data_IF_708201170499
#
_entry.id   IF_708201170499
#
_cell.length_a   1.000
_cell.length_b   1.000
_cell.length_c   1.000
_cell.angle_alpha   90.00
_cell.angle_beta   90.00
_cell.angle_gamma   90.00
#
_symmetry.space_group_name_H-M   'P 1'
#
loop_
_entity.id
_entity.type
_entity.pdbx_description
1 polymer ?
#
# COMPACT_ATOMS: atom_id res chain seq x y z
N UNK A 1 28.64 -87.83 -13.90
CA UNK A 1 27.83 -86.69 -13.81
C UNK A 1 27.81 -85.97 -14.89
N UNK A 2 26.76 -85.52 -15.72
CA UNK A 2 26.21 -85.20 -16.87
C UNK A 2 26.74 -83.84 -17.09
N UNK A 3 27.09 -83.50 -17.90
CA UNK A 3 27.31 -81.98 -18.71
C UNK A 3 25.83 -81.04 -18.60
N UNK A 4 24.66 -81.53 -19.10
CA UNK A 4 23.27 -81.42 -18.80
C UNK A 4 22.84 -81.25 -17.30
N UNK A 5 23.22 -81.86 -16.34
CA UNK A 5 22.71 -81.39 -15.15
C UNK A 5 23.22 -79.95 -14.71
N UNK A 6 24.42 -79.44 -15.12
CA UNK A 6 24.54 -78.17 -14.53
C UNK A 6 23.81 -77.29 -15.66
N UNK A 7 23.71 -77.76 -16.78
CA UNK A 7 23.00 -76.74 -17.94
C UNK A 7 21.38 -76.00 -16.97
N UNK A 8 20.73 -77.18 -16.99
CA UNK A 8 19.65 -77.19 -16.23
C UNK A 8 19.52 -76.53 -14.65
N UNK A 9 20.61 -76.25 -13.93
CA UNK A 9 20.86 -75.82 -12.39
C UNK A 9 20.87 -74.14 -13.03
N UNK A 10 21.82 -74.00 -14.22
CA UNK A 10 22.23 -72.36 -14.80
C UNK A 10 20.73 -71.92 -15.11
N UNK A 11 20.14 -72.39 -15.84
CA UNK A 11 18.31 -72.51 -16.21
C UNK A 11 17.91 -72.16 -15.26
N UNK A 12 17.48 -72.87 -14.24
CA UNK A 12 16.58 -72.69 -13.21
C UNK A 12 17.08 -71.36 -12.11
N UNK A 13 18.19 -70.93 -11.88
CA UNK A 13 18.58 -69.50 -11.41
C UNK A 13 18.83 -68.61 -12.05
N UNK A 14 18.63 -68.58 -12.96
CA UNK A 14 18.53 -67.30 -13.81
C UNK A 14 16.65 -67.23 -14.70
N UNK A 15 16.17 -67.98 -13.95
CA UNK A 15 14.74 -67.75 -14.58
C UNK A 15 13.76 -67.15 -13.04
N UNK A 16 14.36 -67.78 -12.10
CA UNK A 16 14.33 -67.55 -10.64
C UNK A 16 14.77 -66.15 -9.97
N UNK A 17 15.82 -65.91 -10.65
CA UNK A 17 16.18 -64.36 -10.75
C UNK A 17 15.73 -63.55 -11.49
N UNK A 18 14.98 -63.85 -12.43
CA UNK A 18 14.48 -62.86 -13.53
C UNK A 18 12.84 -62.76 -13.38
N UNK A 19 12.39 -63.34 -12.61
CA UNK A 19 11.28 -63.73 -11.56
C UNK A 19 10.88 -63.01 -10.24
N UNK A 20 12.09 -62.68 -9.40
CA UNK A 20 12.38 -62.14 -8.78
C UNK A 20 12.69 -60.36 -8.71
N UNK A 21 12.92 -60.47 -10.17
CA UNK A 21 13.65 -58.44 -10.56
C UNK A 21 12.34 -58.31 -11.07
N UNK A 22 11.54 -59.18 -11.93
CA UNK A 22 10.63 -58.15 -12.50
C UNK A 22 9.13 -58.52 -11.50
N UNK A 23 9.19 -59.37 -10.45
CA UNK A 23 8.13 -58.45 -8.98
C UNK A 23 8.88 -57.52 -8.12
N UNK A 24 10.18 -57.57 -8.16
CA UNK A 24 10.12 -56.28 -6.98
C UNK A 24 10.56 -54.32 -8.45
N UNK A 25 10.39 -54.99 -9.63
CA UNK A 25 10.03 -53.97 -11.04
C UNK A 25 8.29 -53.55 -10.40
N UNK A 26 7.74 -54.82 -10.31
CA UNK A 26 5.76 -54.45 -10.10
C UNK A 26 5.25 -54.17 -9.11
N UNK A 27 6.02 -54.01 -8.10
CA UNK A 27 5.47 -53.31 -6.59
C UNK A 27 5.70 -51.66 -6.62
N UNK A 28 7.04 -51.26 -7.11
CA UNK A 28 7.56 -50.00 -7.07
C UNK A 28 6.29 -49.08 -7.91
N UNK A 29 5.81 -50.07 -9.33
CA UNK A 29 5.04 -49.06 -9.97
C UNK A 29 3.38 -48.85 -9.43
N UNK A 30 3.04 -48.96 -8.37
CA UNK A 30 1.21 -49.21 -8.14
C UNK A 30 1.66 -48.40 -6.62
N UNK A 31 2.82 -47.59 -6.15
CA UNK A 31 2.44 -46.74 -5.13
C UNK A 31 2.49 -45.18 -5.76
N UNK A 32 3.09 -44.86 -6.53
CA UNK A 32 3.54 -43.51 -7.39
C UNK A 32 1.88 -42.93 -7.61
N UNK A 33 0.38 -43.10 -8.03
CA UNK A 33 -0.25 -42.19 -8.53
C UNK A 33 -0.77 -41.41 -7.56
N UNK A 34 -0.94 -41.79 -6.61
CA UNK A 34 -1.67 -41.18 -5.40
C UNK A 34 -0.95 -39.98 -4.99
N UNK A 35 0.41 -39.88 -4.57
CA UNK A 35 0.84 -38.95 -4.19
C UNK A 35 1.37 -37.59 -5.22
N UNK A 36 1.62 -38.43 -6.79
CA UNK A 36 1.39 -37.53 -7.66
C UNK A 36 -0.10 -36.55 -8.33
N UNK A 37 -0.49 -37.27 -8.19
CA UNK A 37 -1.70 -36.55 -8.41
C UNK A 37 -2.25 -35.50 -6.81
N UNK A 38 -1.78 -36.17 -6.08
CA UNK A 38 -1.91 -34.64 -4.90
C UNK A 38 -1.26 -33.93 -5.06
N UNK A 39 0.01 -33.68 -5.49
CA UNK A 39 1.18 -32.69 -5.96
C UNK A 39 0.96 -31.52 -6.90
N UNK A 40 0.26 -32.76 -8.13
CA UNK A 40 -0.49 -31.70 -9.03
C UNK A 40 -1.87 -31.19 -8.93
N UNK A 41 -2.64 -31.64 -8.18
CA UNK A 41 -3.61 -30.64 -7.05
C UNK A 41 -3.22 -29.68 -6.51
N UNK A 42 -2.33 -29.96 -5.61
CA UNK A 42 -1.45 -29.00 -4.96
C UNK A 42 -1.37 -27.62 -5.79
N UNK A 43 -0.53 -27.72 -6.80
CA UNK A 43 -0.02 -26.83 -7.59
C UNK A 43 -0.79 -26.26 -8.71
N UNK A 44 -2.07 -26.25 -8.93
CA UNK A 44 -3.11 -26.29 -9.51
C UNK A 44 -3.84 -25.10 -8.91
N UNK A 45 -3.90 -25.65 -7.65
CA UNK A 45 -5.10 -24.93 -6.35
C UNK A 45 -3.99 -23.26 -6.40
N UNK A 46 -2.82 -23.66 -5.93
CA UNK A 46 -1.99 -22.89 -5.58
C UNK A 46 -1.74 -21.76 -6.75
N UNK A 47 -1.55 -22.07 -8.09
CA UNK A 47 -1.48 -21.42 -9.13
C UNK A 47 -3.31 -20.39 -8.82
N UNK A 48 -4.34 -21.18 -8.68
CA UNK A 48 -5.64 -19.88 -8.81
C UNK A 48 -5.13 -19.11 -7.35
N UNK A 49 -4.83 -19.56 -6.61
CA UNK A 49 -4.08 -18.59 -5.30
C UNK A 49 -3.14 -17.40 -5.62
N UNK A 50 -2.56 -17.27 -6.58
CA UNK A 50 -1.33 -16.77 -7.04
C UNK A 50 -1.88 -15.73 -7.88
N UNK A 51 -2.59 -16.22 -8.66
CA UNK A 51 -3.56 -14.88 -9.72
C UNK A 51 -4.32 -14.39 -8.82
N UNK A 52 -5.10 -15.14 -7.99
CA UNK A 52 -6.11 -14.11 -7.04
C UNK A 52 -5.27 -12.96 -6.15
N UNK A 53 -3.86 -13.41 -5.71
CA UNK A 53 -3.12 -12.62 -4.89
C UNK A 53 -2.43 -11.58 -5.58
N UNK A 54 -1.63 -12.08 -6.69
CA UNK A 54 -1.76 -10.68 -7.44
C UNK A 54 -2.58 -10.11 -8.16
N UNK A 55 -3.74 -10.36 -8.50
CA UNK A 55 -4.58 -9.02 -8.47
C UNK A 55 -5.00 -8.52 -7.58
N UNK A 56 -5.72 -9.24 -6.11
CA UNK A 56 -5.71 -8.43 -4.79
C UNK A 56 -4.18 -7.04 -4.24
N UNK A 57 -2.97 -7.43 -4.65
CA UNK A 57 -2.14 -6.86 -4.62
C UNK A 57 -2.09 -5.28 -5.45
N UNK A 58 -2.50 -5.58 -6.51
CA UNK A 58 -2.59 -4.87 -7.58
C UNK A 58 -3.49 -3.95 -7.63
N UNK A 59 -4.75 -4.15 -7.28
CA UNK A 59 -6.15 -3.45 -6.42
C UNK A 59 -5.61 -2.72 -5.52
N UNK A 60 -4.88 -3.03 -4.68
CA UNK A 60 -4.35 -2.38 -3.22
C UNK A 60 -3.47 -1.34 -3.79
N UNK A 61 -2.71 -1.65 -4.45
CA UNK A 61 -1.77 -0.52 -5.40
C UNK A 61 -2.47 0.67 -5.62
N UNK A 62 -3.36 -0.07 -6.73
CA UNK A 62 -4.01 1.07 -7.03
C UNK A 62 -4.89 1.91 -6.50
N UNK A 63 -5.13 1.02 -5.20
CA UNK A 63 -6.40 1.76 -4.09
C UNK A 63 -5.00 3.37 -3.32
N UNK A 64 -3.87 2.68 -3.39
CA UNK A 64 -3.20 3.83 -2.01
C UNK A 64 -2.38 4.68 -3.14
N UNK A 65 -2.65 4.73 -4.49
CA UNK A 65 -2.32 5.68 -5.42
C UNK A 65 -3.50 6.63 -6.14
N UNK A 66 -4.67 6.11 -5.02
CA UNK A 66 -5.51 7.32 -5.64
C UNK A 66 -5.17 8.82 -4.83
N UNK A 67 -4.98 10.05 -5.59
CA UNK A 67 -4.78 10.97 -5.37
C UNK A 67 -5.82 12.15 -4.95
N UNK A 68 -7.14 11.62 -5.77
CA UNK A 68 -8.11 13.16 -5.09
C UNK A 68 -8.30 13.15 -3.66
N UNK A 69 -8.52 12.05 -2.83
CA UNK A 69 -8.69 12.54 -1.26
C UNK A 69 -7.06 13.17 -0.67
N UNK A 70 -6.03 13.39 -1.10
CA UNK A 70 -5.07 13.07 -0.78
C UNK A 70 -4.58 14.77 -1.04
N UNK A 71 -4.83 14.94 -2.60
CA UNK A 71 -5.24 16.24 -3.21
C UNK A 71 -6.16 17.26 -2.34
N UNK A 72 -7.18 16.74 -2.46
CA UNK A 72 -8.19 17.11 -1.06
C UNK A 72 -7.39 17.69 0.07
N UNK A 73 -6.85 17.27 0.86
CA UNK A 73 -6.18 17.16 2.85
C UNK A 73 -5.18 18.22 2.04
N UNK A 74 -4.53 18.25 0.85
CA UNK A 74 -3.30 18.78 0.58
C UNK A 74 -3.48 20.43 0.41
N UNK A 75 -4.77 21.05 -0.37
CA UNK A 75 -5.42 22.14 -0.42
C UNK A 75 -6.04 22.85 0.44
N UNK A 76 -6.48 21.94 1.90
CA UNK A 76 -6.80 23.18 2.85
C UNK A 76 -5.68 23.65 3.98
N UNK A 77 -3.72 22.92 3.64
CA UNK A 77 -2.92 23.49 4.12
C UNK A 77 -2.40 24.70 2.84
N UNK A 78 -3.18 24.95 2.12
CA UNK A 78 -2.39 26.19 1.12
C UNK A 78 -2.85 27.70 1.88
N UNK A 79 -2.57 28.36 2.44
CA UNK A 79 -2.39 29.49 3.06
C UNK A 79 -3.46 30.45 2.70
N UNK A 80 -3.36 30.71 0.84
CA UNK A 80 -4.23 31.20 0.04
C UNK A 80 -5.44 31.05 0.24
N UNK A 81 -6.07 29.67 0.19
CA UNK A 81 -7.28 28.72 0.19
C UNK A 81 -7.55 29.37 0.89
N UNK A 82 -9.28 29.68 0.67
CA UNK A 82 -10.73 29.77 1.35
C UNK A 82 -11.43 28.39 1.66
N UNK A 83 -10.64 27.36 1.68
CA UNK A 83 -11.38 26.65 1.77
C UNK A 83 -12.01 25.76 2.96
N UNK A 84 -11.27 26.60 4.09
CA UNK A 84 -11.37 26.38 5.32
C UNK A 84 -11.98 27.49 5.85
N UNK A 85 -12.99 28.20 5.18
CA UNK A 85 -13.95 29.33 5.44
C UNK A 85 -13.19 30.27 5.28
N UNK A 86 -11.94 30.46 5.36
CA UNK A 86 -11.08 31.56 5.43
C UNK A 86 -9.59 31.14 4.98
N UNK A 87 -9.14 32.54 4.29
CA UNK A 87 -7.48 32.54 4.04
C UNK A 87 -6.82 33.00 4.87
N UNK A 88 -5.26 32.16 5.17
CA UNK A 88 -4.63 32.84 6.38
C UNK A 88 -3.95 34.09 5.76
N UNK A 89 -4.00 33.99 4.16
CA UNK A 89 -3.10 35.27 3.61
C UNK A 89 -4.39 36.38 3.64
N UNK A 90 -5.57 36.27 3.71
CA UNK A 90 -6.50 37.65 3.64
C UNK A 90 -6.59 38.13 5.40
N UNK A 91 -6.93 36.67 6.52
CA UNK A 91 -6.78 37.00 7.65
C UNK A 91 -5.85 38.02 8.41
N UNK A 92 -4.79 37.24 7.91
CA UNK A 92 -3.16 38.01 8.78
C UNK A 92 -3.63 39.46 7.81
N UNK A 93 -4.07 39.91 6.37
CA UNK A 93 -3.76 41.15 5.94
C UNK A 93 -4.94 42.34 6.34
N UNK A 94 -5.92 41.56 7.28
CA UNK A 94 -6.74 42.21 7.63
C UNK A 94 -6.38 42.69 9.64
N UNK A 95 -6.06 41.57 10.05
CA UNK A 95 -5.26 42.08 11.31
C UNK A 95 -3.71 42.81 11.35
N UNK A 96 -3.44 43.49 10.02
CA UNK A 96 -2.38 43.86 9.94
C UNK A 96 -2.63 45.75 9.86
N UNK A 97 -4.04 45.64 8.97
CA UNK A 97 -4.75 46.47 8.89
C UNK A 97 -4.57 48.32 9.95
N UNK A 98 -5.05 47.42 11.17
CA UNK A 98 -4.97 48.45 12.32
C UNK A 98 -3.60 49.23 12.27
N UNK A 99 -2.65 48.29 12.38
CA UNK A 99 -1.35 48.45 12.71
C UNK A 99 -0.53 49.29 11.63
N UNK A 100 -1.14 49.24 10.10
CA UNK A 100 -0.76 49.94 9.30
C UNK A 100 -1.12 51.23 9.35
N UNK A 101 -2.19 51.21 9.56
CA UNK A 101 -3.01 52.63 9.80
C UNK A 101 -1.76 53.57 10.98
N UNK A 102 -1.74 53.30 11.49
CA UNK A 102 -1.26 54.02 12.79
C UNK A 102 0.33 53.81 12.67
N UNK A 103 0.94 53.31 11.44
CA UNK A 103 1.92 53.49 11.07
C UNK A 103 2.04 54.82 10.03
N UNK A 104 2.65 55.76 10.40
CA UNK A 104 2.64 56.78 8.93
C UNK A 104 3.66 56.80 8.53
N UNK A 105 4.31 55.74 7.96
CA UNK A 105 5.06 55.30 7.14
C UNK A 105 4.53 55.41 5.45
N UNK A 106 5.31 55.63 4.25
CA UNK A 106 4.65 55.59 2.71
C UNK A 106 5.43 54.22 2.84
N UNK A 107 5.85 53.69 3.49
CA UNK A 107 6.73 52.17 2.90
C UNK A 107 4.85 51.12 3.74
N UNK A 108 4.01 51.59 3.44
CA UNK A 108 3.06 50.46 4.41
C UNK A 108 1.98 49.58 3.08
N UNK A 109 2.52 50.07 1.72
CA UNK A 109 2.35 48.82 0.57
C UNK A 109 3.47 48.12 0.16
N UNK A 110 4.74 48.52 0.71
CA UNK A 110 5.68 47.55 0.47
C UNK A 110 5.56 46.55 1.57
N UNK A 111 5.20 46.72 2.83
CA UNK A 111 5.29 45.62 3.77
C UNK A 111 4.17 44.80 3.51
N UNK A 112 2.90 45.55 3.23
CA UNK A 112 2.15 44.55 2.61
C UNK A 112 2.31 43.49 1.64
N UNK A 113 2.86 43.91 0.27
CA UNK A 113 3.35 43.68 -0.81
C UNK A 113 3.75 42.23 -0.08
N UNK A 114 5.18 42.48 0.64
CA UNK A 114 5.93 41.75 1.31
C UNK A 114 5.09 40.37 2.42
N UNK A 115 4.43 40.95 3.02
CA UNK A 115 3.38 39.53 3.71
C UNK A 115 2.51 38.95 2.77
N UNK A 116 2.34 39.85 1.45
CA UNK A 116 1.85 38.55 0.69
C UNK A 116 2.34 37.92 -0.41
N UNK A 117 3.73 38.02 0.07
CA UNK A 117 5.20 37.32 -1.00
C UNK A 117 5.51 36.28 -0.56
N UNK A 118 5.52 36.80 1.34
CA UNK A 118 5.50 34.87 2.07
C UNK A 118 4.25 33.79 1.66
N UNK A 119 3.12 34.29 1.26
CA UNK A 119 2.24 33.44 1.14
C UNK A 119 2.23 32.73 -0.70
N UNK A 120 2.73 33.78 -1.49
CA UNK A 120 3.16 33.50 -2.68
C UNK A 120 3.80 32.64 -3.07
N UNK A 121 5.24 32.99 -2.45
CA UNK A 121 6.19 32.21 -2.23
C UNK A 121 5.73 30.55 -2.10
N UNK A 122 5.21 30.62 -0.93
CA UNK A 122 5.16 29.46 -0.43
C UNK A 122 4.32 28.60 -1.01
N UNK A 123 2.73 29.06 -2.36
CA UNK A 123 2.06 28.49 -2.94
C UNK A 123 3.02 28.43 -4.04
N UNK A 124 3.40 29.34 -4.74
CA UNK A 124 4.39 28.54 -6.30
C UNK A 124 5.75 27.70 -5.98
N UNK A 125 6.33 27.48 -4.40
CA UNK A 125 7.09 26.18 -4.23
C UNK A 125 6.43 24.74 -3.91
N UNK A 126 5.56 24.69 -4.44
CA UNK A 126 4.15 23.64 -4.61
C UNK A 126 5.01 22.77 -5.88
N UNK A 127 6.19 22.66 -6.27
CA UNK A 127 6.44 21.75 -6.79
C UNK A 127 5.78 20.16 -6.69
N UNK A 128 4.96 19.80 -7.34
CA UNK A 128 4.16 18.90 -7.69
C UNK A 128 4.90 17.75 -7.01
N UNK A 129 5.99 17.23 -6.48
CA UNK A 129 6.19 16.11 -5.05
C UNK A 129 5.16 16.57 -4.10
N UNK A 130 5.07 15.29 -3.44
CA UNK A 130 4.67 15.40 -1.98
C UNK A 130 5.06 15.31 -1.06
N UNK A 131 6.13 16.69 -0.87
CA UNK A 131 6.57 16.84 0.13
C UNK A 131 7.14 17.90 0.11
N UNK A 132 6.46 19.23 0.30
CA UNK A 132 6.61 20.50 0.58
C UNK A 132 5.28 21.48 1.24
N UNK A 133 4.93 20.38 1.90
CA UNK A 133 3.83 21.18 3.06
C UNK A 133 4.89 22.11 3.86
N UNK A 134 5.13 23.81 3.05
CA UNK A 134 5.99 24.44 4.45
C UNK A 134 5.09 24.42 5.64
N UNK A 135 6.28 24.16 6.70
CA UNK A 135 5.95 24.14 8.22
C UNK A 135 5.40 25.39 8.62
N UNK A 136 4.17 25.86 9.07
CA UNK A 136 3.64 27.15 9.16
C UNK A 136 4.24 27.90 10.17
N UNK A 137 5.22 27.36 11.23
CA UNK A 137 6.06 27.59 12.11
C UNK A 137 7.38 28.94 11.38
N UNK A 138 7.92 28.70 10.61
CA UNK A 138 8.60 29.53 9.68
C UNK A 138 8.13 30.69 9.02
N UNK A 139 6.58 30.66 8.50
CA UNK A 139 5.85 31.46 8.21
C UNK A 139 5.64 32.39 9.47
N UNK A 140 5.09 31.86 10.84
CA UNK A 140 4.64 32.99 11.73
C UNK A 140 6.21 33.15 12.31
N UNK A 141 7.19 32.58 12.51
CA UNK A 141 8.26 33.77 13.09
C UNK A 141 8.68 34.34 11.73
N UNK A 142 8.90 34.40 10.75
CA UNK A 142 8.92 35.45 9.69
C UNK A 142 8.10 36.59 9.82
N UNK A 143 6.55 36.18 9.90
CA UNK A 143 5.88 37.54 9.94
C UNK A 143 6.32 38.37 11.01
N UNK A 144 6.37 37.58 12.28
CA UNK A 144 6.63 38.06 13.74
C UNK A 144 7.36 38.89 13.78
N UNK A 145 8.70 38.82 12.95
CA UNK A 145 9.94 39.45 13.09
C UNK A 145 9.63 40.47 12.02
N UNK A 146 8.87 40.49 10.84
CA UNK A 146 8.78 41.84 10.08
C UNK A 146 7.55 42.80 11.33
N UNK A 147 6.69 42.07 11.59
CA UNK A 147 5.69 43.19 12.61
C UNK A 147 6.66 44.10 13.69
N UNK A 148 7.36 43.11 14.37
CA UNK A 148 8.46 43.33 15.05
C UNK A 148 8.92 44.77 15.46
N UNK A 149 9.53 44.55 13.71
CA UNK A 149 10.51 45.26 13.09
C UNK A 149 9.99 46.76 12.80
N UNK A 150 8.74 46.59 12.11
CA UNK A 150 7.42 47.50 12.09
C UNK A 150 7.29 48.39 13.27
N UNK A 151 7.23 47.64 14.42
CA UNK A 151 7.28 48.19 15.61
C UNK A 151 7.84 49.04 16.25
N UNK A 152 9.15 48.63 16.26
CA UNK A 152 10.44 49.30 17.04
C UNK A 152 10.63 50.64 16.05
N UNK A 153 10.25 50.66 14.77
CA UNK A 153 10.33 51.91 13.82
C UNK A 153 9.35 52.85 13.93
N UNK A 154 8.22 52.50 14.02
CA UNK A 154 7.35 52.98 14.15
C UNK A 154 6.35 53.69 15.92
N UNK A 155 6.92 54.71 16.23
CA UNK A 155 6.80 54.63 17.97
C UNK A 155 5.01 54.89 18.56
N UNK A 156 4.60 54.69 17.34
CA UNK A 156 2.63 55.62 17.29
C UNK A 156 1.95 53.40 17.63
N UNK A 157 2.87 52.81 17.48
CA UNK A 157 2.35 50.99 17.73
C UNK A 157 2.67 50.71 18.69
N UNK A 158 1.58 50.47 19.95
CA UNK A 158 2.28 49.68 20.98
C UNK A 158 1.92 48.34 21.39
N UNK A 159 2.53 48.09 22.53
CA UNK A 159 2.61 46.79 22.66
C UNK A 159 1.00 46.25 22.82
N UNK A 160 0.21 47.10 23.15
CA UNK A 160 -1.08 46.21 23.15
C UNK A 160 -1.58 46.15 21.47
N UNK A 161 -1.61 46.91 20.61
CA UNK A 161 -1.64 46.63 19.17
C UNK A 161 -1.03 45.51 18.70
N UNK A 162 0.35 44.91 19.21
CA UNK A 162 1.01 43.98 18.74
C UNK A 162 0.38 42.93 19.47
N UNK A 163 -0.16 42.85 20.51
CA UNK A 163 -0.57 41.92 21.04
C UNK A 163 -1.94 41.62 20.63
N UNK A 164 -2.72 42.49 20.48
CA UNK A 164 -3.93 42.08 19.61
C UNK A 164 -3.71 41.60 18.34
N UNK A 165 -2.52 41.90 17.34
CA UNK A 165 -2.13 41.46 16.47
C UNK A 165 -1.82 39.72 16.54
N UNK A 166 -1.24 39.41 17.49
CA UNK A 166 -0.77 38.29 17.99
C UNK A 166 -2.03 37.58 18.28
N UNK A 167 -3.25 38.07 18.92
CA UNK A 167 -3.65 37.24 19.26
C UNK A 167 -5.38 37.31 18.49
N UNK A 168 -5.18 37.27 17.37
CA UNK A 168 -6.53 37.90 16.73
C UNK A 168 -5.56 36.87 15.53
N UNK A 169 -4.43 36.58 15.04
CA UNK A 169 -3.71 35.89 14.09
C UNK A 169 -3.25 34.22 14.70
N UNK A 170 -3.04 34.09 16.26
CA UNK A 170 -2.29 32.65 16.53
C UNK A 170 -3.28 31.92 16.24
N UNK A 171 -4.59 31.92 16.47
CA UNK A 171 -5.85 30.79 16.40
C UNK A 171 -5.72 30.30 15.18
N UNK A 172 -5.46 30.87 14.04
CA UNK A 172 -5.74 30.75 12.34
C UNK A 172 -4.19 29.89 11.96
N UNK A 173 -3.32 29.86 12.49
CA UNK A 173 -1.89 29.32 12.72
C UNK A 173 -2.26 28.18 13.11
N UNK A 174 -2.63 28.24 14.53
CA UNK A 174 -2.74 26.79 15.25
C UNK A 174 -4.08 25.62 14.42
N UNK A 175 -4.86 26.24 13.53
CA UNK A 175 -5.72 25.60 12.63
C UNK A 175 -4.86 24.98 11.48
N UNK A 176 -3.76 25.91 11.14
CA UNK A 176 -2.85 25.12 10.19
C UNK A 176 -2.03 24.27 10.42
N UNK A 177 -1.59 24.46 11.63
CA UNK A 177 -0.18 23.65 12.21
C UNK A 177 -1.07 22.47 12.55
N UNK A 178 -2.30 22.45 12.98
CA UNK A 178 -3.32 20.91 12.94
C UNK A 178 -3.25 20.55 11.79
N UNK A 179 -3.88 20.77 10.74
CA UNK A 179 -3.73 20.26 9.32
C UNK A 179 -2.27 19.90 8.92
N UNK A 180 -1.02 20.41 9.42
CA UNK A 180 0.14 20.73 8.70
C UNK A 180 0.67 18.63 9.23
N UNK A 181 0.17 18.89 10.57
CA UNK A 181 0.59 17.41 11.29
C UNK A 181 -0.68 16.25 11.20
N UNK A 182 -1.72 16.36 10.87
CA UNK A 182 -2.76 15.61 10.60
C UNK A 182 -1.81 14.86 8.78
N UNK A 183 -1.77 16.12 7.81
CA UNK A 183 -1.27 15.66 6.50
C UNK A 183 0.19 14.93 6.54
N UNK A 184 0.61 15.23 7.48
CA UNK A 184 2.33 14.97 7.60
C UNK A 184 1.72 13.16 7.59
N UNK A 185 1.44 13.36 9.10
CA UNK A 185 1.12 11.99 9.75
C UNK A 185 0.32 10.96 8.78
N UNK A 186 -0.37 11.28 8.06
CA UNK A 186 -1.34 10.58 6.71
C UNK A 186 -0.26 10.02 5.78
N UNK A 187 0.50 11.04 5.40
CA UNK A 187 1.99 10.74 4.69
C UNK A 187 2.65 9.56 4.64
N UNK A 188 3.20 10.02 5.94
CA UNK A 188 4.18 9.03 6.90
C UNK A 188 3.09 7.41 7.06
N UNK A 189 2.09 7.37 7.19
CA UNK A 189 1.25 5.83 6.84
C UNK A 189 1.45 5.39 5.74
N UNK A 190 0.77 6.27 5.02
CA UNK A 190 0.93 6.21 3.40
C UNK A 190 2.21 5.69 2.72
N UNK A 191 3.56 6.29 3.41
CA UNK A 191 4.37 5.86 2.80
C UNK A 191 4.88 4.42 3.64
N UNK A 192 4.93 4.39 4.97
CA UNK A 192 4.79 2.92 6.05
C UNK A 192 4.09 1.99 4.98
N UNK A 193 2.28 1.89 4.41
CA UNK A 193 1.99 1.04 3.84
C UNK A 193 2.47 0.43 2.47
N UNK A 194 2.72 1.39 1.38
CA UNK A 194 3.66 1.62 0.28
C UNK A 194 5.14 0.57 0.59
N UNK A 195 5.40 0.96 1.63
CA UNK A 195 6.92 -0.25 1.68
C UNK A 195 6.44 -1.85 1.95
N UNK A 196 5.58 -1.80 2.86
CA UNK A 196 4.79 -3.39 3.66
C UNK A 196 4.02 -4.01 2.42
N UNK A 197 3.80 -2.95 1.46
CA UNK A 197 2.93 -3.48 -0.03
C UNK A 197 3.71 -3.88 -0.64
N UNK A 198 5.34 -3.49 -0.95
CA UNK A 198 6.53 -3.74 -1.93
C UNK A 198 7.40 -5.10 -1.18
N UNK A 199 7.16 -5.22 0.34
CA UNK A 199 7.32 -6.10 0.90
C UNK A 199 6.81 -7.80 0.62
N UNK A 200 5.62 -7.68 0.44
CA UNK A 200 4.57 -8.18 0.39
C UNK A 200 4.52 -8.95 -1.15
N UNK A 201 4.36 -8.03 -2.05
CA UNK A 201 5.58 -8.47 -3.78
C UNK A 201 6.03 -9.37 -3.71
N UNK A 202 7.25 -8.55 -2.99
CA UNK A 202 8.65 -9.45 -3.18
C UNK A 202 8.57 -10.79 -2.57
N UNK A 203 7.59 -11.34 -1.09
CA UNK A 203 7.55 -12.25 -0.76
C UNK A 203 6.44 -13.43 -1.45
N UNK A 204 5.58 -13.02 -2.80
CA UNK A 204 4.87 -13.60 -3.21
C UNK A 204 6.04 -14.15 -4.51
N UNK A 205 6.72 -12.88 -5.04
CA UNK A 205 7.76 -13.78 -6.35
C UNK A 205 8.67 -14.58 -6.07
N UNK A 206 8.93 -14.56 -4.58
CA UNK A 206 10.20 -15.60 -3.84
C UNK A 206 9.15 -17.04 -4.02
N UNK A 207 8.01 -16.77 -3.45
CA UNK A 207 7.21 -18.11 -3.37
C UNK A 207 7.16 -18.41 -5.08
N UNK A 208 6.84 -17.66 -5.94
CA UNK A 208 6.12 -18.30 -7.26
C UNK A 208 7.45 -18.85 -7.45
N UNK A 209 8.63 -17.91 -7.93
CA UNK A 209 10.05 -18.33 -8.20
C UNK A 209 10.50 -19.87 -7.42
N UNK A 210 10.05 -20.37 -6.22
CA UNK A 210 10.21 -21.92 -5.52
C UNK A 210 9.08 -22.75 -6.34
N UNK A 211 8.05 -22.51 -6.61
CA UNK A 211 6.97 -22.99 -7.50
C UNK A 211 7.79 -23.85 -8.70
N UNK A 212 8.42 -22.64 -9.31
CA UNK A 212 8.47 -22.50 -10.93
C UNK A 212 10.12 -23.53 -10.81
N UNK A 213 10.86 -22.98 -9.67
CA UNK A 213 12.23 -24.20 -9.79
C UNK A 213 11.90 -25.75 -9.67
N UNK A 214 11.20 -25.81 -8.65
CA UNK A 214 10.25 -27.25 -8.88
C UNK A 214 9.53 -27.83 -9.58
N UNK A 215 9.54 -27.35 -10.79
CA UNK A 215 8.51 -27.86 -11.95
C UNK A 215 9.47 -27.16 -12.96
N UNK A 216 10.32 -26.73 -12.90
CA UNK A 216 11.14 -26.46 -13.88
C UNK A 216 12.84 -26.56 -13.29
N UNK A 217 13.70 -27.95 -13.30
CA UNK A 217 14.73 -27.86 -12.30
C UNK A 217 16.08 -27.54 -13.12
N UNK A 218 15.82 -27.14 -14.65
CA UNK A 218 17.05 -26.27 -15.19
C UNK A 218 17.08 -25.02 -15.58
N UNK A 219 15.81 -24.12 -14.48
CA UNK A 219 15.59 -22.67 -14.85
C UNK A 219 16.91 -22.66 -13.30
N UNK A 220 17.25 -21.17 -13.75
CA UNK A 220 17.98 -20.60 -12.37
C UNK A 220 17.23 -20.24 -12.35
N UNK A 221 17.34 -19.57 -11.30
CA UNK A 221 16.32 -18.43 -10.15
C UNK A 221 17.01 -17.00 -10.59
N UNK A 222 18.03 -16.82 -11.06
CA UNK A 222 18.85 -15.54 -11.37
C UNK A 222 17.95 -14.88 -12.90
N UNK A 223 17.45 -16.29 -13.50
CA UNK A 223 16.54 -15.78 -14.43
C UNK A 223 15.42 -14.94 -14.23
N UNK A 224 14.65 -15.92 -13.28
CA UNK A 224 13.10 -15.26 -12.79
C UNK A 224 13.76 -14.20 -12.23
N UNK A 225 14.25 -13.17 -11.56
CA UNK A 225 14.51 -12.39 -10.95
C UNK A 225 13.75 -11.26 -11.96
N UNK A 226 14.11 -10.82 -13.21
CA UNK A 226 13.86 -9.61 -13.66
C UNK A 226 12.64 -9.42 -14.15
N UNK A 227 11.76 -10.72 -14.30
CA UNK A 227 10.02 -10.98 -14.46
C UNK A 227 9.56 -10.43 -13.21
N UNK A 228 8.17 -9.74 -13.56
CA UNK A 228 7.19 -9.54 -12.93
C UNK A 228 6.30 -10.80 -12.52
N UNK A 229 5.45 -10.34 -11.72
CA UNK A 229 4.94 -11.24 -11.27
C UNK A 229 3.47 -12.30 -12.22
N UNK A 230 3.01 -11.10 -13.12
CA UNK A 230 2.11 -11.68 -14.24
C UNK A 230 2.91 -12.36 -14.75
N UNK A 231 4.03 -12.74 -15.74
CA UNK A 231 4.57 -12.99 -16.25
C UNK A 231 5.19 -14.16 -15.63
N UNK A 232 5.38 -14.26 -14.68
CA UNK A 232 5.93 -15.18 -14.23
C UNK A 232 4.99 -16.41 -13.91
N UNK A 233 3.33 -15.99 -13.42
CA UNK A 233 2.51 -16.78 -13.58
C UNK A 233 1.93 -17.02 -14.83
N UNK A 234 1.99 -16.15 -15.98
CA UNK A 234 1.35 -16.68 -17.03
C UNK A 234 2.59 -17.66 -18.01
N UNK A 235 3.52 -17.49 -17.98
CA UNK A 235 4.74 -18.17 -18.57
C UNK A 235 4.69 -19.61 -17.98
N UNK A 236 4.68 -19.60 -16.84
CA UNK A 236 5.22 -20.87 -16.21
C UNK A 236 3.89 -21.68 -15.34
N UNK A 237 3.41 -21.03 -14.55
CA UNK A 237 2.50 -21.55 -13.40
C UNK A 237 1.06 -21.05 -13.75
N UNK A 238 1.03 -20.98 -14.79
CA UNK A 238 -1.17 -20.87 -15.54
C UNK A 238 -1.31 -22.01 -15.38
N UNK A 239 -2.85 -22.56 -15.61
CA UNK A 239 -3.55 -23.85 -15.24
C UNK A 239 -3.17 -24.45 -16.18
N UNK A 240 -2.85 -23.97 -17.37
CA UNK A 240 -2.46 -24.94 -18.75
C UNK A 240 -1.21 -25.04 -19.39
N UNK A 241 -0.26 -24.47 -18.48
CA UNK A 241 1.07 -24.35 -18.42
C UNK A 241 1.24 -25.64 -17.83
N UNK A 242 0.77 -25.45 -16.18
CA UNK A 242 1.17 -26.44 -15.49
C UNK A 242 0.30 -28.33 -15.50
N UNK A 243 -0.49 -27.88 -16.63
CA UNK A 243 -0.90 -29.65 -17.40
C UNK A 243 -0.23 -29.97 -18.16
N UNK A 244 0.53 -29.35 -19.07
CA UNK A 244 1.86 -29.47 -20.37
C UNK A 244 2.67 -29.64 -19.48
N UNK A 245 3.48 -29.06 -18.38
CA UNK A 245 4.21 -29.26 -17.44
C UNK A 245 4.24 -30.72 -16.59
N UNK A 246 3.28 -31.04 -16.30
CA UNK A 246 3.27 -32.41 -15.46
C UNK A 246 3.45 -33.53 -16.70
N UNK A 247 2.55 -33.72 -17.74
CA UNK A 247 3.04 -34.24 -18.69
C UNK A 247 4.45 -34.43 -18.52
N UNK A 248 5.05 -33.68 -19.25
CA UNK A 248 6.48 -33.51 -19.44
C UNK A 248 7.51 -34.39 -18.32
N UNK A 249 6.97 -33.92 -17.32
CA UNK A 249 7.91 -34.13 -16.06
C UNK A 249 7.38 -35.99 -16.49
N UNK A 250 6.01 -36.14 -16.53
CA UNK A 250 5.92 -37.93 -15.78
C UNK A 250 6.59 -38.32 -17.44
N UNK A 251 7.01 -37.81 -18.45
CA UNK A 251 7.05 -38.63 -19.84
C UNK A 251 8.79 -38.80 -19.24
N UNK A 252 9.72 -37.60 -18.57
CA UNK A 252 10.77 -37.37 -18.42
C UNK A 252 11.38 -38.72 -16.99
N UNK A 253 10.02 -38.91 -16.85
CA UNK A 253 10.26 -40.03 -15.45
C UNK A 253 11.08 -39.11 -13.85
N UNK A 254 11.14 -37.52 -14.33
CA UNK A 254 11.37 -37.11 -13.24
C UNK A 254 10.03 -36.47 -12.23
N UNK A 255 10.47 -37.13 -10.75
CA UNK A 255 9.24 -36.63 -9.51
C UNK A 255 9.08 -35.44 -8.95
N UNK A 256 8.34 -34.29 -8.95
CA UNK A 256 8.35 -33.44 -8.38
C UNK A 256 7.49 -33.30 -7.07
N UNK A 257 7.57 -32.74 -6.03
CA UNK A 257 6.98 -32.46 -4.83
C UNK A 257 6.64 -31.13 -3.97
N UNK A 258 5.48 -30.87 -3.50
CA UNK A 258 5.05 -29.90 -3.56
C UNK A 258 5.67 -28.95 -2.30
N UNK A 259 6.11 -27.84 -2.27
CA UNK A 259 6.77 -27.74 -0.70
C UNK A 259 6.50 -27.79 0.31
N UNK A 260 6.69 -28.39 1.50
CA UNK A 260 6.46 -28.65 2.77
C UNK A 260 5.50 -27.13 3.35
N UNK A 261 6.41 -26.01 3.38
CA UNK A 261 5.45 -24.88 3.50
C UNK A 261 4.53 -24.15 2.30
N UNK A 262 4.64 -24.34 1.72
CA UNK A 262 3.83 -23.78 0.34
C UNK A 262 2.39 -23.28 1.20
N UNK A 263 1.94 -24.14 1.59
CA UNK A 263 0.30 -23.58 2.52
C UNK A 263 0.71 -22.46 3.50
N UNK A 264 1.58 -23.17 4.13
CA UNK A 264 1.84 -21.86 5.43
C UNK A 264 2.21 -20.21 4.42
N UNK A 265 3.26 -20.62 3.57
CA UNK A 265 3.05 -19.30 3.17
C UNK A 265 2.36 -18.71 2.10
N UNK A 266 1.63 -19.41 1.50
CA UNK A 266 -0.07 -18.48 1.23
C UNK A 266 -1.05 -17.97 2.13
N UNK A 267 -0.67 -18.72 3.19
CA UNK A 267 -1.51 -18.04 4.48
C UNK A 267 -1.07 -17.48 5.46
N UNK A 268 0.45 -16.54 5.30
CA UNK A 268 0.69 -15.80 5.51
C UNK A 268 1.25 -14.51 4.85
N UNK A 269 1.17 -14.82 3.28
CA UNK A 269 0.35 -13.88 1.98
C UNK A 269 -0.52 -13.41 2.52
N UNK A 270 -1.94 -14.25 2.51
CA UNK A 270 -3.38 -13.30 2.67
C UNK A 270 -3.50 -12.98 3.93
N UNK A 271 -2.89 -13.34 5.17
CA UNK A 271 -3.25 -12.74 6.40
C UNK A 271 -2.18 -11.21 6.40
N UNK A 272 -1.46 -11.19 5.70
CA UNK A 272 -0.36 -9.64 5.53
C UNK A 272 -1.30 -9.08 4.73
N UNK A 273 -1.88 -9.12 3.59
CA UNK A 273 -2.62 -8.22 2.89
C UNK A 273 -3.93 -7.57 3.63
N UNK A 274 -4.73 -8.67 4.40
CA UNK A 274 -5.94 -8.67 5.22
C UNK A 274 -5.52 -6.98 6.36
N UNK A 275 -4.30 -7.76 6.83
CA UNK A 275 -3.96 -6.37 8.60
C UNK A 275 -3.08 -5.21 7.11
N UNK A 276 -2.63 -5.62 5.93
CA UNK A 276 -2.50 -4.48 5.12
C UNK A 276 -3.61 -3.46 4.52
N UNK A 277 -4.64 -4.18 4.21
CA UNK A 277 -6.11 -3.39 3.80
C UNK A 277 -6.35 -2.59 5.32
N UNK A 278 -6.78 -3.28 6.43
CA UNK A 278 -6.90 -3.02 7.96
C UNK A 278 -6.58 -1.93 8.06
N UNK A 279 -5.41 -1.69 8.49
CA UNK A 279 -4.01 -0.96 8.21
C UNK A 279 -4.49 0.03 7.51
N UNK A 280 -4.99 0.21 6.42
CA UNK A 280 -4.94 1.50 5.17
C UNK A 280 -6.31 1.86 5.59
N UNK A 281 -7.57 1.21 6.06
CA UNK A 281 -8.98 1.81 6.28
C UNK A 281 -8.71 2.58 7.92
N UNK A 282 -7.78 2.25 8.49
CA UNK A 282 -7.67 2.82 9.85
C UNK A 282 -7.07 4.10 9.39
N UNK A 283 -6.14 4.37 8.69
CA UNK A 283 -4.98 5.79 8.72
C UNK A 283 -5.97 6.35 7.73
N UNK A 284 -7.04 5.90 7.12
CA UNK A 284 -7.45 6.98 6.14
C UNK A 284 -8.68 7.51 7.19
N UNK A 285 -9.51 6.98 7.95
CA UNK A 285 -10.47 7.07 8.70
C UNK A 285 -9.84 8.00 10.01
N UNK A 286 -8.88 8.03 10.45
CA UNK A 286 -7.95 8.92 11.23
C UNK A 286 -7.46 9.96 10.78
N UNK A 287 -7.24 10.36 9.86
CA UNK A 287 -6.88 11.40 9.19
C UNK A 287 -8.05 12.12 8.77
N UNK A 288 -9.21 11.47 8.48
CA UNK A 288 -10.90 12.19 7.94
C UNK A 288 -11.24 12.57 9.46
N UNK A 289 -11.02 12.03 10.02
CA UNK A 289 -11.61 12.46 11.45
C UNK A 289 -11.13 13.89 12.00
N UNK A 290 -9.72 13.59 11.79
CA UNK A 290 -8.81 14.68 12.35
C UNK A 290 -9.19 16.46 11.53
N UNK A 291 -9.61 15.75 9.84
CA UNK A 291 -9.58 17.02 9.23
C UNK A 291 -10.99 17.30 9.42
N UNK A 292 -11.51 16.64 9.29
CA UNK A 292 -13.16 16.86 9.98
C UNK A 292 -13.63 17.85 11.13
N UNK A 293 -12.70 17.66 12.21
CA UNK A 293 -12.56 18.11 13.71
C UNK A 293 -11.98 19.75 13.12
N UNK A 294 -10.89 19.91 12.27
CA UNK A 294 -10.22 21.13 12.50
C UNK A 294 -11.08 22.03 11.61
N UNK A 295 -11.77 21.30 10.26
CA UNK A 295 -12.57 22.13 9.95
C UNK A 295 -13.97 22.60 10.93
N UNK A 296 -14.56 21.64 11.33
CA UNK A 296 -15.62 22.12 12.43
C UNK A 296 -15.09 23.28 13.50
N UNK A 297 -13.72 23.34 13.84
CA UNK A 297 -13.16 24.16 14.93
C UNK A 297 -12.96 25.63 14.42
N UNK A 298 -13.11 25.39 12.82
CA UNK A 298 -12.94 26.75 12.19
C UNK A 298 -14.10 27.39 12.19
N UNK A 299 -15.13 26.84 12.13
CA UNK A 299 -15.98 27.80 11.94
C UNK A 299 -16.72 28.76 13.38
N UNK A 300 -15.60 28.38 14.12
CA UNK A 300 -15.87 29.40 15.61
C UNK A 300 -14.57 30.34 15.94
N UNK A 301 -13.39 30.54 15.03
CA UNK A 301 -12.40 30.98 14.77
C UNK A 301 -12.65 32.96 14.67
N UNK A 302 -13.73 33.13 13.68
CA UNK A 302 -14.18 34.71 13.59
C UNK A 302 -15.35 35.03 13.24
N UNK A 303 -15.70 36.04 12.58
CA UNK A 303 -16.81 36.94 12.26
C UNK A 303 -16.73 36.56 11.15
N UNK A 304 -15.87 36.58 10.14
CA UNK A 304 -15.74 36.72 8.44
C UNK A 304 -15.43 35.24 7.85
N UNK A 305 -15.81 33.99 9.41
CA UNK A 305 -15.75 32.90 8.84
C UNK A 305 -16.84 32.50 7.36
N UNK A 306 -17.17 32.02 6.27
CA UNK A 306 -18.09 31.58 5.28
C UNK A 306 -18.23 30.45 5.97
N UNK A 307 -19.13 30.04 6.42
CA UNK A 307 -19.71 28.78 7.07
C UNK A 307 -20.19 27.87 5.62
N UNK A 308 -20.87 28.56 4.80
CA UNK A 308 -21.03 27.74 3.54
C UNK A 308 -20.01 26.91 2.74
N UNK A 309 -18.79 27.87 2.99
CA UNK A 309 -17.81 27.03 2.20
C UNK A 309 -17.17 25.56 3.16
N UNK A 310 -17.06 26.20 4.68
CA UNK A 310 -16.97 25.25 5.73
C UNK A 310 -17.86 23.40 5.12
N UNK A 311 -18.93 24.39 5.17
CA UNK A 311 -20.01 23.04 5.02
C UNK A 311 -19.42 22.06 3.44
N UNK A 312 -19.58 23.26 2.69
CA UNK A 312 -19.09 22.69 1.01
C UNK A 312 -18.18 21.91 1.02
N UNK A 313 -16.64 22.17 1.69
CA UNK A 313 -15.57 21.39 1.99
C UNK A 313 -15.96 20.06 2.88
N UNK A 314 -16.47 20.09 4.11
CA UNK A 314 -17.07 19.18 4.78
C UNK A 314 -17.43 17.93 3.93
N UNK A 315 -18.27 18.28 3.28
CA UNK A 315 -18.97 17.14 2.43
C UNK A 315 -18.40 16.77 1.26
N UNK A 316 -17.79 17.50 0.42
CA UNK A 316 -16.64 16.94 -0.44
C UNK A 316 -15.75 16.21 0.25
N UNK A 317 -14.81 16.42 1.87
CA UNK A 317 -14.05 15.10 2.03
C UNK A 317 -14.58 14.09 2.29
N UNK A 318 -16.28 14.14 2.89
CA UNK A 318 -16.75 12.70 3.14
C UNK A 318 -16.92 11.93 2.25
N UNK A 319 -17.29 12.92 1.27
CA UNK A 319 -18.16 11.70 -0.05
C UNK A 319 -16.25 11.28 -0.59
N UNK A 320 -15.15 11.90 -0.74
CA UNK A 320 -14.38 11.83 -0.79
C UNK A 320 -12.94 10.67 0.02
N UNK A 321 -13.80 10.08 1.28
CA UNK A 321 -13.23 9.52 2.46
C UNK A 321 -14.21 8.84 1.91
N UNK A 322 -15.31 7.72 1.48
CA UNK A 322 -16.41 7.17 1.54
C UNK A 322 -15.93 6.60 -0.20
N UNK A 323 -15.19 7.47 -1.08
CA UNK A 323 -14.99 6.94 -2.39
C UNK A 323 -13.91 6.15 -2.00
N UNK A 324 -12.72 6.26 -0.97
CA UNK A 324 -11.57 5.71 -0.66
C UNK A 324 -11.47 4.42 0.15
N UNK A 325 -12.80 4.54 1.34
CA UNK A 325 -12.98 3.36 1.99
C UNK A 325 -13.76 2.37 1.02
N UNK A 326 -14.60 2.67 0.25
CA UNK A 326 -15.62 2.03 -0.50
C UNK A 326 -15.11 1.02 -1.99
N UNK A 327 -13.71 0.31 -1.77
CA UNK A 327 -13.25 -0.43 -2.42
C UNK A 327 -14.11 -1.60 -2.60
N UNK A 328 -15.05 -1.77 -3.37
CA UNK A 328 -16.02 -2.82 -3.29
C UNK A 328 -15.20 -3.95 -4.40
N UNK A 329 -14.15 -3.36 -5.47
CA UNK A 329 -13.27 -4.11 -5.69
C UNK A 329 -12.30 -5.15 -5.47
N UNK A 330 -11.73 -3.92 -4.56
CA UNK A 330 -10.21 -4.70 -3.32
C UNK A 330 -11.14 -5.74 -2.80
N UNK A 331 -12.21 -5.54 -2.00
CA UNK A 331 -13.00 -6.23 -1.15
C UNK A 331 -13.52 -7.62 -1.82
N UNK A 332 -13.89 -7.56 -3.03
CA UNK A 332 -14.16 -8.45 -4.13
C UNK A 332 -12.88 -9.42 -4.31
N UNK A 333 -12.04 -8.71 -4.92
CA UNK A 333 -10.77 -9.58 -4.68
C UNK A 333 -10.05 -10.29 -3.23
N UNK A 334 -10.05 -9.49 -2.47
CA UNK A 334 -9.76 -10.11 -1.07
C UNK A 334 -10.71 -11.73 -0.58
N UNK A 335 -11.68 -11.08 -1.31
CA UNK A 335 -12.95 -12.47 -0.65
C UNK A 335 -12.68 -13.56 -1.49
N UNK A 336 -12.28 -13.03 -3.31
CA UNK A 336 -11.70 -14.49 -4.01
C UNK A 336 -10.12 -14.96 -3.95
N UNK A 337 -9.83 -13.86 -3.01
CA UNK A 337 -8.45 -14.65 -2.47
C UNK A 337 -8.23 -15.74 -1.47
N UNK A 338 -9.48 -15.27 -0.33
CA UNK A 338 -9.93 -16.30 0.80
C UNK A 338 -10.42 -17.38 0.72
N UNK A 339 -11.28 -17.68 -0.98
CA UNK A 339 -11.71 -18.59 -1.48
C UNK A 339 -11.21 -19.42 -1.87
N UNK A 340 -9.88 -18.98 -2.37
CA UNK A 340 -8.50 -19.88 -3.33
C UNK A 340 -8.05 -20.55 -2.00
N UNK A 341 -7.34 -19.87 -1.23
CA UNK A 341 -7.11 -20.23 0.06
C UNK A 341 -7.74 -21.25 0.40
N UNK A 342 -8.95 -21.57 0.78
CA UNK A 342 -9.35 -22.41 1.35
C UNK A 342 -9.64 -23.21 0.81
N UNK A 343 -9.57 -23.34 -0.65
CA UNK A 343 -9.49 -24.61 -1.75
C UNK A 343 -8.04 -25.32 -1.79
N UNK A 344 -7.13 -24.51 -1.25
CA UNK A 344 -5.81 -24.97 -1.61
C UNK A 344 -5.57 -25.75 -0.22
N UNK A 345 -6.02 -25.12 1.03
CA UNK A 345 -6.17 -25.95 2.16
C UNK A 345 -7.01 -27.40 2.70
N UNK A 346 -8.01 -27.03 1.63
CA UNK A 346 -8.71 -28.20 1.86
C UNK A 346 -8.20 -29.76 0.52
N UNK A 347 -7.55 -29.38 -0.12
CA UNK A 347 -6.79 -29.76 -1.24
C UNK A 347 -5.81 -30.88 -0.40
N UNK A 348 -4.98 -30.68 0.57
CA UNK A 348 -4.73 -30.70 1.67
C UNK A 348 -5.03 -31.82 2.42
N UNK A 349 -5.93 -31.30 3.39
CA UNK A 349 -7.13 -31.88 4.07
C UNK A 349 -7.65 -33.19 3.78
N UNK A 350 -8.00 -33.48 2.59
CA UNK A 350 -8.87 -34.26 1.86
C UNK A 350 -7.90 -35.52 1.92
N UNK A 351 -6.70 -35.45 1.57
CA UNK A 351 -5.69 -36.23 1.24
C UNK A 351 -4.94 -37.19 2.99
N UNK A 352 -5.22 -36.51 3.90
CA UNK A 352 -4.92 -36.81 5.27
C UNK A 352 -6.21 -37.87 5.74
N UNK A 353 -7.21 -37.41 5.19
CA UNK A 353 -8.59 -38.44 5.47
C UNK A 353 -8.34 -39.66 5.09
N UNK A 354 -7.86 -39.77 3.93
CA UNK A 354 -7.32 -41.40 3.19
C UNK A 354 -6.67 -42.09 3.34
N UNK A 355 -5.76 -41.52 4.42
CA UNK A 355 -4.65 -42.83 5.67
C UNK A 355 -5.05 -43.24 6.31
#
# INVERSE_FOLDING_TARGET
MSRWLLIAILFAVVQTSAQTALRKSDTSLFHFPAAEVKNQKQFTSTSEFLDAAINSINSFNSLIKKENYRNKITSFNNPTSSDMGFSLENEIQLALKPLLTKARNTNTEKFSQVVSSLFTTSAKTGVTTSKAIMPVNPLFGTLFSLVGTLTIQEKKITRDDLDSFINTTSKYFVQYEKLNQANNLFDQNIERLNTKLSELQFDLKEYMMDMIIILYPAMQRQQLKTANTEDLLLKYLDKYKLDETFEKLKASGHGFQYPSDGIKTAKDISNTLQKLFTEYQKVYGENYRQIKSILVQSKSLGKNINMQQVDASLKELEELYNDSKNSDVLSLRLTTLFERLKALVATEQSIVAQK
#
